data_IF_309249519753
#
_entry.id   IF_309249519753
#
_cell.length_a   1.000
_cell.length_b   1.000
_cell.length_c   1.000
_cell.angle_alpha   90.00
_cell.angle_beta   90.00
_cell.angle_gamma   90.00
#
_symmetry.space_group_name_H-M   'P 1'
#
loop_
_entity.id
_entity.type
_entity.pdbx_description
1 polymer ?
#
# COMPACT_ATOMS: atom_id res chain seq x y z
N UNK A 1 18.99 -19.32 -12.12
CA UNK A 1 18.01 -18.45 -11.82
C UNK A 1 16.56 -19.47 -12.56
N UNK A 2 16.09 -19.86 -11.32
CA UNK A 2 14.62 -20.36 -11.41
C UNK A 2 13.68 -19.21 -11.81
N UNK A 3 12.87 -19.48 -12.94
CA UNK A 3 11.89 -18.67 -13.70
C UNK A 3 10.69 -19.38 -12.87
N UNK A 4 10.00 -18.41 -11.78
CA UNK A 4 8.75 -18.90 -10.77
C UNK A 4 7.75 -17.52 -11.45
N UNK A 5 6.21 -18.60 -11.48
CA UNK A 5 4.96 -17.70 -11.64
C UNK A 5 4.60 -17.08 -10.07
N UNK A 6 4.30 -15.75 -9.83
CA UNK A 6 3.22 -15.52 -8.65
C UNK A 6 1.97 -16.19 -9.38
N UNK A 7 1.33 -16.64 -8.10
CA UNK A 7 -0.13 -16.83 -8.09
C UNK A 7 -0.98 -16.00 -7.32
N UNK A 8 -2.08 -15.45 -8.03
CA UNK A 8 -3.09 -14.98 -6.87
C UNK A 8 -3.81 -16.09 -5.96
N UNK A 9 -3.55 -15.63 -4.89
CA UNK A 9 -4.17 -16.53 -3.42
C UNK A 9 -5.61 -15.61 -2.81
N UNK A 10 -5.83 -14.46 -3.65
CA UNK A 10 -7.00 -14.12 -2.99
C UNK A 10 -7.19 -12.35 -3.66
N UNK A 11 -8.49 -11.34 -3.26
CA UNK A 11 -8.88 -10.26 -4.14
C UNK A 11 -9.23 -9.77 -2.84
N UNK A 12 -8.87 -8.50 -3.06
CA UNK A 12 -9.19 -6.87 -2.31
C UNK A 12 -10.42 -6.84 -2.54
N UNK A 13 -11.53 -6.28 -1.13
CA UNK A 13 -12.55 -5.97 -1.52
C UNK A 13 -12.38 -4.80 -0.65
N UNK A 14 -12.98 -3.32 -1.20
CA UNK A 14 -12.10 -2.21 -0.40
C UNK A 14 -13.10 -1.19 -1.06
N UNK A 15 -13.78 0.58 -0.35
CA UNK A 15 -14.07 1.54 -0.86
C UNK A 15 -13.47 2.31 -2.19
N UNK A 16 -12.19 1.96 -1.67
CA UNK A 16 -10.97 2.56 -2.29
C UNK A 16 -10.78 2.29 -4.04
N UNK A 17 -11.46 2.77 -5.12
CA UNK A 17 -12.06 2.28 -6.49
C UNK A 17 -10.93 2.72 -7.36
N UNK A 18 -9.97 4.05 -7.23
CA UNK A 18 -9.10 4.77 -8.13
C UNK A 18 -7.94 4.72 -7.39
N UNK A 19 -6.53 4.56 -7.90
CA UNK A 19 -5.42 4.71 -7.54
C UNK A 19 -5.06 6.42 -7.61
N UNK A 20 -4.35 6.89 -6.30
CA UNK A 20 -4.11 8.64 -6.17
C UNK A 20 -2.88 8.92 -7.23
N UNK A 21 -2.07 7.76 -7.45
CA UNK A 21 -1.22 7.79 -8.42
C UNK A 21 -1.02 7.72 -9.78
N UNK A 22 -0.09 8.07 -10.83
CA UNK A 22 -0.57 7.46 -11.53
C UNK A 22 1.46 8.08 -12.67
N UNK A 23 1.50 7.29 -13.55
CA UNK A 23 2.72 7.40 -14.13
C UNK A 23 2.82 8.13 -15.12
N UNK A 24 3.25 9.09 -15.01
CA UNK A 24 3.38 10.55 -16.34
C UNK A 24 4.49 10.78 -16.10
N UNK A 25 5.36 10.95 -18.05
CA UNK A 25 6.73 11.30 -17.97
C UNK A 25 7.80 11.00 -17.31
N UNK A 26 7.93 9.25 -17.11
CA UNK A 26 9.01 8.67 -16.54
C UNK A 26 8.76 9.15 -14.86
N UNK A 27 7.86 9.47 -14.02
CA UNK A 27 7.80 10.28 -12.88
C UNK A 27 6.16 9.81 -12.07
N UNK A 28 6.05 9.90 -11.10
CA UNK A 28 4.76 9.64 -10.76
C UNK A 28 3.87 11.35 -10.10
N UNK A 29 2.89 11.18 -10.84
CA UNK A 29 1.83 12.26 -10.37
C UNK A 29 0.89 11.87 -9.44
N UNK A 30 0.45 12.69 -8.91
CA UNK A 30 -0.39 12.61 -7.83
C UNK A 30 -1.79 13.17 -7.94
N UNK A 31 -3.05 12.70 -8.32
CA UNK A 31 -4.42 13.03 -7.66
C UNK A 31 -4.24 13.54 -6.42
N UNK A 32 -4.24 14.82 -6.26
CA UNK A 32 -4.06 15.48 -4.87
C UNK A 32 -5.59 15.02 -4.21
N UNK A 33 -6.34 15.25 -4.73
CA UNK A 33 -8.04 15.17 -4.02
C UNK A 33 -8.27 14.04 -3.57
N UNK A 34 -8.10 13.16 -4.34
CA UNK A 34 -7.78 11.48 -4.30
C UNK A 34 -7.07 10.59 -3.06
N UNK A 35 -5.81 11.44 -3.45
CA UNK A 35 -5.07 11.27 -2.60
C UNK A 35 -5.60 11.59 -0.74
N UNK A 36 -6.20 12.64 -0.47
CA UNK A 36 -6.34 13.22 0.34
C UNK A 36 -8.02 12.00 0.73
N UNK A 37 -8.65 12.01 0.61
CA UNK A 37 -9.48 10.84 0.62
C UNK A 37 -8.77 9.59 1.30
N UNK A 38 -8.27 9.25 0.59
CA UNK A 38 -7.45 8.02 0.66
C UNK A 38 -6.52 7.83 2.56
N UNK A 39 -6.03 9.64 2.72
CA UNK A 39 -5.13 9.23 3.62
C UNK A 39 -5.86 9.63 4.91
N UNK A 40 -7.01 10.26 4.76
CA UNK A 40 -7.89 10.94 5.66
C UNK A 40 -8.48 9.30 6.74
N UNK A 41 -8.76 9.00 6.57
CA UNK A 41 -9.88 7.58 6.86
C UNK A 41 -8.95 6.04 6.28
N UNK A 42 -8.04 6.04 7.31
CA UNK A 42 -7.80 3.89 7.33
C UNK A 42 -9.35 3.11 7.66
N UNK A 43 -9.95 2.99 6.10
CA UNK A 43 -10.73 2.33 5.65
C UNK A 43 -10.68 0.95 6.16
N UNK A 44 -11.61 -0.14 6.61
CA UNK A 44 -11.96 -1.23 6.37
C UNK A 44 -12.08 -1.82 5.31
N UNK A 45 -11.32 -2.70 5.18
CA UNK A 45 -10.98 -3.69 3.89
C UNK A 45 -11.32 -4.83 4.17
N UNK A 46 -11.93 -6.08 2.89
CA UNK A 46 -11.48 -7.33 2.96
C UNK A 46 -10.65 -7.79 2.00
N UNK A 47 -9.81 -8.82 2.26
CA UNK A 47 -9.08 -10.24 1.87
C UNK A 47 -10.23 -11.21 1.42
N UNK A 48 -10.56 -11.39 0.54
CA UNK A 48 -11.45 -12.87 0.12
C UNK A 48 -10.31 -13.35 -0.30
N UNK A 49 -9.96 -14.78 0.46
CA UNK A 49 -9.13 -15.43 -0.46
C UNK A 49 -9.64 -16.71 -0.78
N UNK A 50 -8.46 -17.28 -1.52
CA UNK A 50 -9.39 -17.95 -2.82
C UNK A 50 -10.10 -19.84 -1.81
N UNK A 51 -10.76 -20.34 -2.03
CA UNK A 51 -11.12 -21.34 -1.31
C UNK A 51 -10.00 -22.69 -1.00
N UNK A 52 -9.29 -22.38 -1.95
CA UNK A 52 -8.21 -23.69 -1.86
C UNK A 52 -6.95 -23.26 -0.91
N UNK A 53 -6.85 -22.06 -0.54
CA UNK A 53 -6.14 -21.31 0.63
C UNK A 53 -6.78 -21.44 1.60
N UNK A 54 -8.13 -21.67 1.81
CA UNK A 54 -8.90 -21.19 3.28
C UNK A 54 -7.88 -21.59 4.62
N UNK A 55 -7.27 -22.57 3.98
CA UNK A 55 -7.07 -23.48 5.40
C UNK A 55 -5.44 -23.17 5.66
N UNK A 56 -4.71 -22.75 4.93
CA UNK A 56 -3.79 -21.61 4.79
C UNK A 56 -3.58 -20.46 6.14
N UNK A 57 -4.85 -20.07 6.19
CA UNK A 57 -4.98 -18.97 7.21
C UNK A 57 -5.74 -19.39 8.76
N UNK A 58 -5.25 -20.60 9.21
CA UNK A 58 -5.42 -21.09 10.32
C UNK A 58 -4.36 -20.87 11.23
N UNK A 59 -4.42 -20.24 12.35
CA UNK A 59 -4.01 -19.71 13.47
C UNK A 59 -3.85 -18.13 13.49
N UNK A 60 -3.82 -17.34 11.71
CA UNK A 60 -3.77 -16.09 11.66
C UNK A 60 -4.46 -15.14 12.66
N UNK A 61 -5.94 -15.62 13.53
CA UNK A 61 -6.75 -14.65 14.55
C UNK A 61 -5.76 -14.39 15.42
N UNK A 62 -4.52 -15.22 15.72
CA UNK A 62 -3.20 -14.98 16.78
C UNK A 62 -2.42 -13.83 16.78
N UNK A 63 -2.57 -13.25 16.03
CA UNK A 63 -1.72 -11.85 15.47
C UNK A 63 -2.58 -10.83 15.04
N UNK A 64 -2.34 -9.84 16.04
CA UNK A 64 -3.07 -8.52 15.69
C UNK A 64 -2.72 -7.34 14.34
N UNK A 65 -1.70 -8.16 13.99
CA UNK A 65 -1.39 -7.38 12.40
C UNK A 65 -1.02 -8.53 11.38
N UNK A 66 -1.04 -8.49 10.16
CA UNK A 66 -0.40 -9.25 9.23
C UNK A 66 0.17 -8.12 8.12
N UNK A 67 1.14 -9.01 7.49
CA UNK A 67 1.49 -8.21 6.09
C UNK A 67 1.35 -8.62 5.06
N UNK A 68 1.01 -8.28 4.01
CA UNK A 68 -0.14 -8.46 2.71
C UNK A 68 0.62 -7.86 2.16
N UNK A 69 1.04 -8.39 1.11
CA UNK A 69 1.81 -8.61 -0.22
C UNK A 69 0.43 -8.66 -1.57
N UNK A 70 0.84 -7.66 -2.37
CA UNK A 70 -0.14 -7.52 -3.10
C UNK A 70 0.39 -6.98 -4.73
N UNK A 71 -0.34 -7.24 -5.83
CA UNK A 71 -0.04 -6.91 -6.68
C UNK A 71 -0.49 -5.18 -7.19
N UNK A 72 0.65 -4.67 -7.69
CA UNK A 72 -0.30 -2.74 -8.23
C UNK A 72 -0.70 -2.88 -9.34
N UNK A 73 -1.21 -2.18 -9.31
CA UNK A 73 -1.99 -1.77 -10.99
C UNK A 73 -1.32 -1.21 -11.70
N UNK A 74 0.22 -0.98 -11.79
CA UNK A 74 1.12 -0.64 -12.60
C UNK A 74 1.85 -1.80 -13.18
N UNK A 75 1.20 -2.74 -13.52
CA UNK A 75 1.46 -4.09 -14.50
C UNK A 75 2.49 -3.66 -15.93
N UNK A 76 1.95 -2.33 -16.52
CA UNK A 76 2.28 -2.31 -18.06
C UNK A 76 3.93 -1.71 -18.12
N UNK A 77 4.37 -2.37 -18.74
CA UNK A 77 5.41 -1.95 -19.28
C UNK A 77 6.26 -0.41 -18.95
N UNK A 78 5.30 0.66 -19.53
CA UNK A 78 5.84 1.87 -19.45
C UNK A 78 6.34 2.41 -17.64
N UNK A 79 4.83 1.75 -17.00
CA UNK A 79 5.30 1.90 -15.23
C UNK A 79 6.77 1.27 -14.93
N UNK A 80 6.94 0.24 -15.07
CA UNK A 80 7.88 -0.61 -14.67
C UNK A 80 9.14 -0.72 -15.18
N UNK A 81 9.67 -0.11 -16.01
CA UNK A 81 10.57 0.94 -16.68
C UNK A 81 10.86 2.00 -15.88
N UNK A 82 9.73 2.78 -15.09
CA UNK A 82 10.14 4.12 -14.34
C UNK A 82 11.59 3.64 -13.23
N UNK A 83 12.36 4.24 -13.01
CA UNK A 83 13.73 3.90 -12.07
C UNK A 83 13.86 4.95 -11.38
N UNK A 84 13.40 6.21 -10.91
CA UNK A 84 13.53 7.67 -10.39
C UNK A 84 11.90 7.97 -9.94
N UNK A 85 11.63 9.03 -9.26
CA UNK A 85 10.35 9.19 -9.10
C UNK A 85 10.47 10.49 -8.13
N UNK A 86 9.88 11.37 -8.00
CA UNK A 86 9.02 12.31 -7.04
C UNK A 86 8.70 11.64 -5.83
N UNK A 87 9.05 11.47 -4.79
CA UNK A 87 8.09 10.33 -3.53
C UNK A 87 7.11 10.66 -3.77
N UNK A 88 5.87 10.03 -3.44
CA UNK A 88 4.79 10.11 -3.37
C UNK A 88 3.88 11.27 -4.44
N UNK A 89 4.82 11.36 -5.54
CA UNK A 89 4.15 12.45 -7.04
C UNK A 89 4.31 13.91 -6.72
N UNK A 90 4.84 14.07 -5.39
CA UNK A 90 5.07 15.27 -4.58
C UNK A 90 6.36 16.14 -5.24
N UNK A 91 6.08 17.19 -6.13
CA UNK A 91 6.94 17.74 -6.96
C UNK A 91 8.11 18.77 -5.90
N UNK A 92 7.63 18.95 -4.97
CA UNK A 92 8.28 19.62 -3.61
C UNK A 92 9.51 18.90 -3.34
N UNK A 93 9.14 17.50 -3.46
CA UNK A 93 10.52 16.74 -2.82
C UNK A 93 11.37 16.20 -3.52
N UNK A 94 13.01 16.21 -3.58
CA UNK A 94 13.89 15.90 -4.57
C UNK A 94 13.42 14.51 -5.06
N UNK A 95 14.09 14.01 -6.43
CA UNK A 95 13.57 12.94 -7.31
C UNK A 95 14.83 11.80 -6.61
N UNK A 96 14.03 10.67 -5.91
CA UNK A 96 14.80 9.52 -5.78
C UNK A 96 15.08 8.33 -6.93
N UNK A 97 15.54 7.56 -6.13
CA UNK A 97 15.31 6.04 -7.18
C UNK A 97 14.26 5.25 -6.81
N UNK A 98 13.60 4.08 -7.00
CA UNK A 98 12.42 3.57 -7.06
C UNK A 98 12.48 2.84 -5.83
N UNK A 99 14.35 2.60 -5.43
CA UNK A 99 14.64 1.07 -4.29
C UNK A 99 14.31 2.04 -3.15
N UNK A 100 14.95 3.41 -2.85
CA UNK A 100 15.06 3.86 -2.10
C UNK A 100 13.52 4.71 -1.77
N UNK A 101 12.34 5.13 -2.27
CA UNK A 101 11.11 4.56 -2.04
C UNK A 101 9.95 3.49 -1.88
N UNK A 102 9.25 3.51 -1.68
CA UNK A 102 7.91 2.79 -1.61
C UNK A 102 6.77 3.09 -2.79
N UNK A 103 7.68 3.70 -4.01
CA UNK A 103 6.59 4.07 -5.28
C UNK A 103 5.83 2.34 -5.68
N UNK A 104 5.17 2.70 -6.14
CA UNK A 104 4.13 1.47 -6.69
C UNK A 104 4.66 1.16 -8.05
N UNK A 105 5.35 1.89 -8.54
CA UNK A 105 6.04 1.85 -10.33
C UNK A 105 7.49 1.63 -10.20
N UNK A 106 7.40 -0.08 -10.20
CA UNK A 106 8.68 -0.77 -9.89
C UNK A 106 9.06 -1.98 -11.24
N UNK A 107 9.77 -2.59 -11.23
CA UNK A 107 10.70 -3.64 -11.99
C UNK A 107 9.19 -5.19 -11.89
N UNK A 108 8.94 -5.18 -10.67
CA UNK A 108 7.96 -5.77 -9.78
C UNK A 108 6.98 -5.25 -9.19
N UNK A 109 6.01 -4.80 -9.43
CA UNK A 109 4.95 -3.89 -9.11
C UNK A 109 4.04 -4.71 -7.59
N UNK A 110 5.01 -5.02 -7.10
CA UNK A 110 4.77 -5.97 -5.74
C UNK A 110 4.07 -4.77 -4.54
N UNK A 111 3.41 -4.48 -3.90
CA UNK A 111 2.69 -3.62 -2.83
C UNK A 111 3.25 -4.28 -1.69
N UNK A 112 3.29 -3.91 -0.43
CA UNK A 112 3.37 -4.43 0.89
C UNK A 112 2.87 -3.30 1.98
N UNK A 113 1.86 -3.68 2.61
CA UNK A 113 1.26 -2.69 3.54
C UNK A 113 0.80 -4.08 5.04
N UNK A 114 1.77 -3.15 5.93
CA UNK A 114 1.45 -3.76 7.21
C UNK A 114 0.03 -3.26 7.73
N UNK A 115 -1.08 -4.03 8.19
CA UNK A 115 -2.09 -4.08 8.43
C UNK A 115 -2.82 -4.37 9.59
N UNK A 116 -3.74 -3.95 10.53
CA UNK A 116 -4.42 -4.06 11.76
C UNK A 116 -5.45 -5.71 11.09
N UNK A 117 -5.46 -6.36 11.83
CA UNK A 117 -6.36 -7.81 11.38
C UNK A 117 -7.45 -7.41 12.38
N UNK A 118 -8.72 -7.34 12.19
CA UNK A 118 -9.61 -6.89 12.82
C UNK A 118 -10.82 -8.01 12.87
N UNK A 119 -11.27 -9.06 11.99
CA UNK A 119 -11.89 -10.33 12.31
C UNK A 119 -11.26 -11.56 11.10
N UNK A 120 -11.25 -12.92 11.49
CA UNK A 120 -11.71 -13.75 10.41
C UNK A 120 -12.77 -14.16 10.24
N UNK A 121 -13.42 -14.34 9.10
CA UNK A 121 -14.84 -15.02 8.77
C UNK A 121 -14.34 -15.88 7.48
N UNK A 122 -14.42 -17.34 7.95
CA UNK A 122 -13.98 -18.48 7.08
C UNK A 122 -13.09 -18.26 6.38
N UNK A 123 -13.02 -17.62 5.13
CA UNK A 123 -11.94 -17.84 3.75
C UNK A 123 -11.51 -16.04 3.51
N UNK A 124 -12.47 -15.26 4.76
CA UNK A 124 -12.70 -13.64 4.47
C UNK A 124 -11.57 -12.71 5.82
N UNK A 125 -10.69 -11.79 5.25
CA UNK A 125 -10.22 -11.18 6.43
C UNK A 125 -11.00 -9.78 6.52
N UNK A 126 -11.14 -9.49 7.45
CA UNK A 126 -11.61 -7.85 7.95
C UNK A 126 -10.30 -7.62 8.25
N UNK A 127 -9.81 -6.73 7.74
CA UNK A 127 -8.32 -5.47 8.23
C UNK A 127 -8.67 -3.90 7.68
N UNK A 128 -7.95 -3.41 9.11
CA UNK A 128 -7.83 -1.51 8.86
C UNK A 128 -6.07 -1.10 8.07
N UNK A 129 -6.05 -0.75 7.18
CA UNK A 129 -5.33 0.31 6.69
C UNK A 129 -4.79 -0.16 5.58
N UNK A 130 -5.34 -0.95 4.75
CA UNK A 130 -4.94 -1.81 3.48
C UNK A 130 -4.87 -0.45 2.37
N UNK A 131 -3.56 -0.16 1.66
CA UNK A 131 -3.73 0.46 0.81
C UNK A 131 -3.75 0.45 -0.58
N UNK A 132 -4.60 -0.81 -0.78
CA UNK A 132 -4.88 -1.44 -2.58
C UNK A 132 -6.35 -0.95 -2.60
N UNK A 133 -6.63 -1.00 -4.50
CA UNK A 133 -7.20 -0.61 -5.04
C UNK A 133 -8.73 -1.87 -4.52
N UNK A 134 -9.95 -1.55 -4.48
CA UNK A 134 -10.76 -3.01 -5.01
C UNK A 134 -10.32 -3.57 -6.01
N UNK A 135 -10.90 -5.19 -5.72
CA UNK A 135 -10.20 -5.97 -7.18
C UNK A 135 -8.64 -6.19 -7.21
N UNK A 136 -8.11 -5.36 -6.33
CA UNK A 136 -6.42 -5.79 -6.38
C UNK A 136 -6.41 -7.43 -5.85
N UNK A 137 -5.36 -7.98 -6.44
CA UNK A 137 -4.51 -9.06 -6.17
C UNK A 137 -4.15 -9.55 -5.21
N UNK A 138 -4.02 -10.09 -4.23
CA UNK A 138 -3.62 -10.71 -2.94
C UNK A 138 -2.25 -11.92 -3.81
N UNK A 139 -1.34 -11.65 -3.05
CA UNK A 139 -0.02 -12.44 -3.41
C UNK A 139 0.63 -13.76 -2.31
N UNK A 140 0.75 -13.04 -1.41
CA UNK A 140 0.78 -13.41 0.17
C UNK A 140 0.46 -12.71 1.00
N UNK A 141 0.13 -13.42 2.58
CA UNK A 141 0.04 -13.04 3.75
C UNK A 141 0.85 -13.41 4.78
N UNK A 142 1.88 -12.66 6.02
CA UNK A 142 2.03 -13.59 6.74
C UNK A 142 2.34 -12.86 7.89
N UNK A 143 1.88 -12.99 9.01
CA UNK A 143 2.09 -12.58 10.40
C UNK A 143 2.74 -11.07 10.33
N UNK A 144 2.70 -10.36 11.37
CA UNK A 144 3.76 -9.49 11.34
C UNK A 144 4.14 -9.23 12.72
N UNK A 145 4.99 -10.14 12.62
CA UNK A 145 6.34 -10.37 14.05
C UNK A 145 7.20 -9.18 14.81
N UNK A 146 6.46 -8.78 15.87
CA UNK A 146 7.74 -7.30 16.18
C UNK A 146 9.13 -7.69 16.17
N UNK A 147 9.42 -9.21 16.65
CA UNK A 147 11.17 -9.08 16.86
C UNK A 147 11.48 -9.60 15.96
N UNK A 148 10.61 -9.77 14.93
CA UNK A 148 11.88 -10.13 13.47
C UNK A 148 11.62 -8.56 12.50
N UNK A 149 9.87 -7.82 12.63
CA UNK A 149 9.71 -7.50 11.27
C UNK A 149 9.94 -5.77 11.87
N UNK A 150 10.42 -5.56 13.16
CA UNK A 150 10.64 -3.96 13.78
C UNK A 150 12.00 -4.20 14.10
N UNK A 151 12.43 -3.27 13.28
CA UNK A 151 14.51 -3.18 13.95
C UNK A 151 14.75 -2.62 14.99
N UNK A 152 15.57 -2.76 15.61
CA UNK A 152 16.03 -1.99 16.81
C UNK A 152 16.80 -0.89 16.23
N UNK A 153 15.75 0.78 16.93
CA UNK A 153 16.18 2.26 15.97
C UNK A 153 16.53 2.01 14.59
N UNK A 154 15.28 2.25 13.97
CA UNK A 154 15.36 2.53 12.63
C UNK A 154 15.88 4.40 12.18
N UNK A 155 16.71 4.65 11.53
CA UNK A 155 16.44 5.45 11.08
C UNK A 155 16.15 5.90 9.74
N UNK A 156 15.33 7.10 9.92
CA UNK A 156 14.69 7.60 8.31
C UNK A 156 15.15 8.88 8.37
N UNK A 157 15.72 9.09 6.89
CA UNK A 157 16.01 10.40 6.44
C UNK A 157 14.97 11.56 6.77
N UNK A 158 16.05 12.49 6.49
CA UNK A 158 15.18 13.60 6.69
C UNK A 158 13.89 14.28 5.52
N UNK A 159 14.39 13.66 4.59
CA UNK A 159 13.38 14.14 3.59
C UNK A 159 12.12 13.38 3.60
N UNK A 160 12.64 12.25 3.82
CA UNK A 160 10.85 10.99 4.15
C UNK A 160 10.86 11.92 5.55
N UNK A 161 10.87 12.06 6.53
CA UNK A 161 10.25 12.99 8.23
C UNK A 161 9.73 14.08 7.32
N UNK A 162 10.02 15.02 6.58
CA UNK A 162 9.85 16.44 6.07
C UNK A 162 8.09 15.90 4.85
N UNK A 163 8.55 15.00 4.53
CA UNK A 163 7.42 14.55 2.45
C UNK A 163 6.10 13.96 3.82
N UNK A 164 6.04 13.02 5.18
CA UNK A 164 5.26 13.02 6.26
C UNK A 164 4.79 14.44 6.72
N UNK A 165 5.28 14.89 7.20
CA UNK A 165 5.08 15.84 8.10
C UNK A 165 4.40 17.34 6.70
N UNK A 166 4.83 16.96 5.48
CA UNK A 166 4.15 18.28 4.73
C UNK A 166 2.77 17.57 4.28
N UNK A 167 2.32 16.21 4.12
CA UNK A 167 1.06 15.01 3.96
C UNK A 167 0.58 15.68 5.32
N UNK A 168 0.98 15.70 6.29
CA UNK A 168 -0.10 15.83 7.57
C UNK A 168 -0.52 17.08 7.64
N UNK A 169 0.70 18.43 7.29
CA UNK A 169 -0.11 19.48 7.67
C UNK A 169 -1.24 19.81 6.14
N UNK A 170 -1.24 18.83 5.09
CA UNK A 170 -2.05 19.29 3.55
C UNK A 170 -3.59 18.90 4.39
N UNK A 171 -2.91 17.20 4.50
CA UNK A 171 -4.46 16.74 5.50
C UNK A 171 -4.79 17.65 6.23
N UNK A 172 -4.49 18.34 7.04
CA UNK A 172 -4.91 19.25 8.01
C UNK A 172 -5.76 20.52 7.78
N UNK A 173 -5.11 20.86 6.89
CA UNK A 173 -5.68 22.17 5.87
C UNK A 173 -6.79 21.99 5.57
N UNK A 174 -7.45 21.16 4.76
CA UNK A 174 -8.21 20.48 4.18
C UNK A 174 -9.39 19.65 4.61
N UNK A 175 -8.97 19.51 5.86
CA UNK A 175 -10.17 18.88 6.92
C UNK A 175 -10.52 20.12 7.47
N UNK A 176 -10.02 21.21 7.75
CA UNK A 176 -10.79 22.37 8.30
C UNK A 176 -11.36 23.55 6.61
N UNK A 177 -11.25 23.35 5.21
CA UNK A 177 -11.96 23.72 4.36
C UNK A 177 -12.90 22.78 4.19
N UNK A 178 -13.47 21.61 4.35
CA UNK A 178 -14.30 20.74 4.40
C UNK A 178 -15.02 21.16 5.68
N UNK A 179 -15.12 21.50 6.56
CA UNK A 179 -15.61 22.43 7.87
C UNK A 179 -16.55 23.31 7.41
N UNK A 180 -15.63 24.35 6.70
CA UNK A 180 -16.12 25.63 6.42
C UNK A 180 -17.52 25.54 5.21
N UNK A 181 -17.12 24.85 4.23
CA UNK A 181 -18.56 24.38 3.18
C UNK A 181 -19.31 23.85 3.33
#
# INVERSE_FOLDING_TARGET
MIDFKLKQIGTVKSGRKEACLYPEDQDLKIDRELALDQYVEMEVSEIVVDEEYAGCLDGIEEFSHVIVLFLTQFTNEGARRIKRVHPGGFKEFPVKGIFSTRSPVRPNPIGLTVVELLERRENVLVLKGLDAIDDTEVLDIKPFISFLDMPEDPKDPKWILDLFDYIAKEKGRLVEERKRS
#
